data_IF_002746540322
#
_entry.id   IF_002746540322
#
_cell.length_a   1.000
_cell.length_b   1.000
_cell.length_c   1.000
_cell.angle_alpha   90.00
_cell.angle_beta   90.00
_cell.angle_gamma   90.00
#
_symmetry.space_group_name_H-M   'P 1'
#
loop_
_entity.id
_entity.type
_entity.pdbx_description
1 polymer ?
#
# COMPACT_ATOMS: atom_id res chain seq x y z
N UNK A 1 79.14 -26.97 37.18
CA UNK A 1 79.30 -27.99 35.72
C UNK A 1 77.56 -27.83 35.31
N UNK A 2 77.20 -27.74 34.43
CA UNK A 2 75.67 -28.38 34.00
C UNK A 2 75.36 -29.36 33.03
N UNK A 3 74.07 -29.76 33.01
CA UNK A 3 73.42 -30.54 32.37
C UNK A 3 73.23 -30.34 30.85
N UNK A 4 73.63 -31.02 30.12
CA UNK A 4 73.55 -31.15 28.82
C UNK A 4 71.79 -31.23 28.28
N UNK A 5 71.09 -31.27 29.31
CA UNK A 5 69.62 -31.38 28.39
C UNK A 5 68.85 -30.06 28.81
N UNK A 6 68.87 -29.70 30.50
CA UNK A 6 68.43 -29.22 30.65
C UNK A 6 68.91 -27.85 31.54
N UNK A 7 70.16 -27.75 30.90
CA UNK A 7 71.55 -26.52 31.28
C UNK A 7 71.50 -26.04 32.85
N UNK A 8 70.87 -26.58 34.10
CA UNK A 8 70.79 -26.94 35.41
C UNK A 8 72.04 -27.13 35.97
N UNK A 9 72.48 -26.93 37.05
CA UNK A 9 73.89 -27.01 37.81
C UNK A 9 73.94 -28.67 38.32
N UNK A 10 74.75 -29.27 38.19
CA UNK A 10 75.16 -30.51 38.57
C UNK A 10 75.35 -30.83 40.03
N UNK A 11 75.39 -29.56 40.91
CA UNK A 11 75.96 -29.92 42.17
C UNK A 11 75.67 -30.74 43.12
N UNK A 12 74.32 -31.23 42.98
CA UNK A 12 73.95 -32.01 44.46
C UNK A 12 73.10 -33.30 43.79
N UNK A 13 73.24 -33.91 42.24
CA UNK A 13 72.59 -34.67 41.93
C UNK A 13 73.50 -36.17 41.09
N UNK A 14 73.16 -37.37 41.47
CA UNK A 14 73.72 -38.21 40.73
C UNK A 14 73.49 -37.81 38.85
N UNK A 15 75.23 -37.92 38.23
CA UNK A 15 75.21 -37.89 37.26
C UNK A 15 75.68 -38.43 36.05
N UNK A 16 75.43 -38.79 34.82
CA UNK A 16 76.17 -39.75 33.65
C UNK A 16 76.35 -38.97 32.68
N UNK A 17 77.89 -39.58 32.41
CA UNK A 17 79.07 -38.80 31.48
C UNK A 17 78.17 -39.79 29.96
N UNK A 18 78.29 -39.10 28.78
CA UNK A 18 78.30 -40.07 27.43
C UNK A 18 79.23 -40.51 27.13
N UNK A 19 79.72 -41.89 26.88
CA UNK A 19 80.59 -42.46 26.65
C UNK A 19 81.43 -41.83 25.10
N UNK A 20 80.46 -41.24 24.42
CA UNK A 20 80.61 -41.06 23.22
C UNK A 20 81.00 -39.37 22.87
N UNK A 21 80.17 -38.32 23.62
CA UNK A 21 80.38 -36.91 23.51
C UNK A 21 81.05 -36.37 24.47
N UNK A 22 81.11 -37.39 25.76
CA UNK A 22 81.42 -36.63 27.04
C UNK A 22 80.83 -35.97 28.08
N UNK A 23 80.22 -35.77 27.74
CA UNK A 23 78.64 -34.37 28.05
C UNK A 23 77.93 -35.15 29.22
N UNK A 24 77.90 -34.05 30.61
CA UNK A 24 77.20 -34.82 31.88
C UNK A 24 75.69 -34.05 31.77
N UNK A 25 75.07 -35.33 32.19
CA UNK A 25 73.26 -35.45 32.46
C UNK A 25 73.21 -35.75 32.99
N UNK A 26 71.96 -35.44 34.17
CA UNK A 26 71.49 -35.82 35.02
C UNK A 26 70.57 -36.63 35.09
N UNK A 27 70.72 -37.92 35.87
CA UNK A 27 70.15 -39.22 35.84
C UNK A 27 68.53 -39.29 35.55
N UNK A 28 68.17 -38.37 36.00
CA UNK A 28 66.83 -38.31 35.40
C UNK A 28 66.13 -37.25 34.13
N UNK A 29 67.60 -36.86 33.28
CA UNK A 29 67.56 -35.88 32.18
C UNK A 29 67.98 -37.18 31.32
N UNK A 30 68.69 -38.35 31.73
CA UNK A 30 69.24 -39.21 31.09
C UNK A 30 67.89 -40.65 30.32
N UNK A 31 67.10 -40.62 30.99
CA UNK A 31 65.74 -41.37 30.61
C UNK A 31 66.08 -42.64 31.16
N UNK A 32 67.36 -42.97 32.38
CA UNK A 32 67.49 -44.30 33.59
C UNK A 32 66.96 -44.07 33.94
N UNK A 33 65.62 -45.10 34.21
CA UNK A 33 64.69 -45.12 35.15
C UNK A 33 65.41 -46.51 35.97
N UNK A 34 64.94 -46.19 37.43
CA UNK A 34 65.23 -47.48 38.31
C UNK A 34 66.85 -47.89 39.13
N UNK A 35 67.80 -46.96 38.35
CA UNK A 35 68.93 -47.27 38.99
C UNK A 35 69.27 -45.78 40.17
N UNK A 36 69.82 -46.35 40.90
CA UNK A 36 70.53 -45.28 41.54
C UNK A 36 72.18 -44.97 41.97
N UNK A 37 72.46 -43.78 41.74
CA UNK A 37 73.81 -43.60 41.08
C UNK A 37 75.44 -44.35 41.64
N UNK A 38 74.99 -44.95 42.75
CA UNK A 38 75.71 -45.83 43.39
C UNK A 38 76.10 -47.40 42.66
N UNK A 39 75.00 -47.90 41.54
CA UNK A 39 75.04 -48.78 40.65
C UNK A 39 75.40 -48.49 39.35
N UNK A 40 75.17 -47.24 39.04
CA UNK A 40 75.12 -46.93 37.68
C UNK A 40 76.62 -46.41 37.51
N UNK A 41 78.01 -45.86 38.65
CA UNK A 41 79.16 -45.54 38.48
C UNK A 41 79.88 -46.84 38.05
N UNK A 42 79.97 -48.06 38.42
CA UNK A 42 80.35 -49.74 38.92
C UNK A 42 80.38 -50.26 37.18
N UNK A 43 78.96 -50.09 37.01
CA UNK A 43 78.88 -51.06 35.58
C UNK A 43 78.37 -50.34 34.03
N UNK A 44 78.36 -49.06 34.36
CA UNK A 44 78.01 -48.60 33.01
C UNK A 44 78.92 -47.69 31.92
N UNK A 45 80.09 -48.62 31.37
CA UNK A 45 81.08 -47.45 30.81
C UNK A 45 80.77 -47.28 29.54
N UNK A 46 79.76 -47.75 28.96
CA UNK A 46 79.02 -47.85 27.77
C UNK A 46 77.44 -46.90 27.11
N UNK A 47 77.04 -46.48 27.93
CA UNK A 47 76.01 -45.62 27.78
C UNK A 47 76.12 -44.50 27.40
N UNK A 48 74.95 -44.28 26.10
CA UNK A 48 75.42 -42.88 25.27
C UNK A 48 74.49 -42.01 25.14
N UNK A 49 74.35 -40.85 25.27
CA UNK A 49 73.59 -39.91 25.34
C UNK A 49 72.22 -40.22 24.31
N UNK A 50 70.99 -39.90 23.74
CA UNK A 50 69.61 -40.34 23.20
C UNK A 50 70.26 -39.29 21.54
N UNK A 51 70.87 -38.26 22.00
CA UNK A 51 71.54 -37.85 20.37
C UNK A 51 72.42 -38.54 20.32
N UNK A 52 73.39 -39.33 20.65
CA UNK A 52 74.91 -39.91 20.38
C UNK A 52 74.56 -40.97 20.23
N UNK A 53 73.34 -41.99 20.48
CA UNK A 53 72.59 -43.04 20.25
C UNK A 53 71.54 -43.00 19.19
N UNK A 54 70.44 -41.92 18.62
CA UNK A 54 70.16 -41.54 17.39
C UNK A 54 70.88 -41.44 16.45
N UNK A 55 72.63 -41.09 16.71
CA UNK A 55 72.97 -40.49 15.36
C UNK A 55 73.85 -41.82 15.34
N UNK A 56 74.32 -42.82 16.15
CA UNK A 56 74.71 -44.31 15.80
C UNK A 56 73.30 -45.36 15.17
N UNK A 57 72.35 -45.02 15.23
CA UNK A 57 70.91 -45.76 15.12
C UNK A 57 70.63 -44.76 13.18
N UNK A 58 71.56 -43.76 13.11
CA UNK A 58 71.09 -43.24 11.47
C UNK A 58 69.96 -42.05 11.19
N UNK A 59 69.40 -41.30 12.51
CA UNK A 59 68.29 -40.97 12.87
C UNK A 59 68.37 -39.74 12.33
N UNK A 60 68.38 -38.93 10.96
CA UNK A 60 68.38 -37.83 10.62
C UNK A 60 67.12 -37.04 10.81
N UNK A 61 67.31 -35.90 11.32
CA UNK A 61 66.07 -34.63 11.27
C UNK A 61 65.37 -34.70 9.88
N UNK A 62 63.76 -35.40 10.19
CA UNK A 62 63.33 -35.55 9.06
C UNK A 62 62.81 -34.19 8.30
N UNK A 63 62.95 -34.23 6.98
CA UNK A 63 62.13 -32.80 6.20
C UNK A 63 60.60 -32.51 6.16
N UNK A 64 60.11 -33.85 7.07
CA UNK A 64 59.00 -32.98 7.64
C UNK A 64 58.44 -31.66 8.23
N UNK A 65 59.78 -30.99 9.07
CA UNK A 65 59.54 -30.12 9.66
C UNK A 65 59.40 -28.87 8.71
N UNK A 66 59.42 -28.48 7.01
CA UNK A 66 59.10 -27.73 6.62
C UNK A 66 57.89 -27.32 6.10
N UNK A 67 57.32 -28.37 5.88
CA UNK A 67 55.84 -28.57 5.31
C UNK A 67 55.28 -28.44 6.37
N UNK A 68 55.39 -28.77 8.08
CA UNK A 68 54.59 -28.27 9.00
C UNK A 68 54.80 -27.03 9.21
N UNK A 69 55.47 -26.23 8.39
CA UNK A 69 55.40 -24.45 8.72
C UNK A 69 54.75 -24.12 7.50
N UNK A 70 54.83 -24.52 6.72
CA UNK A 70 54.20 -23.62 5.56
C UNK A 70 52.53 -24.30 6.02
N UNK A 71 52.14 -25.29 6.15
CA UNK A 71 50.75 -25.83 6.72
C UNK A 71 50.51 -24.39 7.96
N UNK A 72 51.46 -24.63 8.58
CA UNK A 72 51.06 -23.27 10.11
C UNK A 72 50.78 -21.90 9.21
N UNK A 73 51.59 -21.69 8.14
CA UNK A 73 51.41 -20.27 7.52
C UNK A 73 50.32 -20.25 7.16
N UNK A 74 49.79 -21.39 6.51
CA UNK A 74 48.52 -21.25 5.30
C UNK A 74 47.60 -21.32 6.73
N UNK A 75 47.27 -21.74 7.27
CA UNK A 75 46.26 -21.71 8.67
C UNK A 75 46.28 -20.69 9.15
N UNK A 76 47.13 -20.25 9.69
CA UNK A 76 47.34 -18.63 10.13
C UNK A 76 46.61 -17.71 9.09
N UNK A 77 46.70 -18.01 8.13
CA UNK A 77 46.48 -16.51 6.39
C UNK A 77 44.94 -17.53 6.34
N UNK A 78 44.44 -18.46 6.50
CA UNK A 78 42.69 -18.83 6.92
C UNK A 78 42.26 -18.50 8.06
N UNK A 79 42.76 -18.40 9.03
CA UNK A 79 42.30 -17.98 10.56
C UNK A 79 41.84 -16.24 9.85
N UNK A 80 42.59 -15.66 9.61
CA UNK A 80 42.40 -14.28 9.64
C UNK A 80 41.29 -14.06 8.23
N UNK A 81 41.18 -14.66 7.24
CA UNK A 81 40.28 -14.53 6.51
C UNK A 81 38.68 -15.05 6.92
N UNK A 82 38.42 -16.00 7.86
CA UNK A 82 37.34 -16.61 8.28
C UNK A 82 37.02 -15.21 9.46
N UNK A 83 37.97 -14.44 10.24
CA UNK A 83 37.57 -13.27 10.69
C UNK A 83 37.18 -11.91 9.64
N UNK A 84 37.86 -12.02 9.17
CA UNK A 84 37.32 -11.24 7.99
C UNK A 84 35.34 -11.27 7.16
N UNK A 85 35.37 -12.86 6.94
CA UNK A 85 34.27 -13.21 6.55
C UNK A 85 33.23 -13.15 7.74
N UNK A 86 32.95 -13.61 9.19
CA UNK A 86 32.33 -13.31 10.12
C UNK A 86 31.83 -12.04 9.99
N UNK A 87 32.81 -11.13 10.22
CA UNK A 87 32.61 -9.55 10.40
C UNK A 87 31.91 -9.14 9.11
N UNK A 88 31.81 -9.53 8.00
CA UNK A 88 30.99 -9.84 6.67
C UNK A 88 29.85 -9.76 6.75
N UNK A 89 29.74 -10.96 7.53
CA UNK A 89 28.34 -11.75 7.28
C UNK A 89 27.66 -10.95 8.40
N UNK A 90 28.08 -10.67 9.76
CA UNK A 90 27.33 -9.71 11.03
C UNK A 90 27.23 -8.34 10.07
N UNK A 91 27.86 -7.60 9.36
CA UNK A 91 27.28 -6.34 8.47
C UNK A 91 25.71 -7.04 7.70
N UNK A 92 26.06 -7.82 7.34
CA UNK A 92 24.93 -8.01 6.13
C UNK A 92 23.67 -8.46 7.17
N UNK A 93 24.20 -9.44 8.61
CA UNK A 93 22.47 -9.44 8.84
C UNK A 93 22.45 -8.18 9.71
N UNK A 94 23.01 -7.26 10.13
CA UNK A 94 22.81 -6.17 10.22
C UNK A 94 21.85 -5.12 9.28
N UNK A 95 22.40 -5.50 7.88
CA UNK A 95 21.68 -4.65 6.80
C UNK A 95 20.21 -5.55 6.64
N UNK A 96 20.55 -6.79 7.02
CA UNK A 96 19.25 -7.26 6.78
C UNK A 96 18.03 -7.11 7.47
N UNK A 97 18.80 -6.86 8.98
CA UNK A 97 17.32 -6.11 9.71
C UNK A 97 16.76 -5.10 9.80
N UNK A 98 17.70 -3.84 9.56
CA UNK A 98 17.49 -2.72 8.77
C UNK A 98 15.89 -2.77 7.60
N UNK A 99 16.72 -3.73 6.91
CA UNK A 99 15.41 -3.54 5.66
C UNK A 99 14.37 -4.20 6.29
N UNK A 100 14.42 -5.02 7.32
CA UNK A 100 13.18 -5.96 7.90
C UNK A 100 12.05 -4.51 8.18
N UNK A 101 12.99 -3.62 9.32
CA UNK A 101 12.81 -2.73 9.43
C UNK A 101 11.60 -1.78 8.76
N UNK A 102 12.45 -1.00 7.78
CA UNK A 102 12.15 -0.07 6.55
C UNK A 102 11.23 -0.68 5.14
N UNK A 103 10.69 -2.35 5.71
CA UNK A 103 9.61 -2.94 4.79
C UNK A 103 8.67 -2.76 5.57
N UNK A 104 8.85 -3.37 7.04
CA UNK A 104 7.51 -3.26 7.88
C UNK A 104 6.60 -1.70 8.26
N UNK A 105 7.95 -0.48 7.91
CA UNK A 105 7.70 0.72 7.73
C UNK A 105 6.41 1.26 6.74
N UNK A 106 7.08 1.06 5.81
CA UNK A 106 6.86 1.01 4.43
C UNK A 106 4.98 0.27 4.05
N UNK A 107 4.90 -0.77 5.06
CA UNK A 107 3.61 -1.83 4.71
C UNK A 107 2.67 -1.08 5.22
N UNK A 108 3.07 -0.58 6.60
CA UNK A 108 2.14 0.68 7.40
C UNK A 108 1.65 1.82 7.34
N UNK A 109 2.44 2.53 6.39
CA UNK A 109 2.02 2.95 5.39
C UNK A 109 1.17 3.25 3.96
N UNK A 110 1.55 2.11 3.33
CA UNK A 110 0.51 1.44 2.54
C UNK A 110 -1.23 1.13 2.69
N UNK A 111 -1.31 0.75 3.83
CA UNK A 111 -2.31 0.48 4.43
C UNK A 111 -2.92 1.62 5.05
N UNK A 112 -2.53 2.47 5.67
CA UNK A 112 -2.91 4.07 5.74
C UNK A 112 -3.12 4.56 4.70
N UNK A 113 -2.57 4.51 3.75
CA UNK A 113 -3.03 5.44 1.83
C UNK A 113 -4.00 4.37 1.98
N UNK A 114 -4.26 2.96 1.77
CA UNK A 114 -5.38 2.78 1.18
C UNK A 114 -6.69 2.62 2.08
N UNK A 115 -6.63 2.42 3.56
CA UNK A 115 -7.78 3.04 4.51
C UNK A 115 -8.53 4.79 4.08
N UNK A 116 -7.40 5.91 3.58
CA UNK A 116 -7.41 6.90 3.51
C UNK A 116 -8.31 6.84 2.47
N UNK A 117 -7.75 6.29 1.30
CA UNK A 117 -8.47 6.34 -0.61
C UNK A 117 -9.54 5.71 -0.33
N UNK A 118 -9.89 4.56 0.75
CA UNK A 118 -11.39 3.89 0.63
C UNK A 118 -12.17 5.11 1.46
N UNK A 119 -11.59 5.54 2.71
CA UNK A 119 -12.79 6.50 3.57
C UNK A 119 -12.85 7.68 2.08
N UNK A 120 -12.25 7.99 1.08
CA UNK A 120 -12.10 9.28 0.12
C UNK A 120 -13.10 8.91 -0.77
N UNK A 121 -13.04 7.61 -1.28
CA UNK A 121 -14.24 6.79 -2.01
C UNK A 121 -15.77 6.80 -1.89
N UNK A 122 -15.55 6.70 -0.25
CA UNK A 122 -17.02 6.25 0.56
C UNK A 122 -17.10 7.61 0.68
N UNK A 123 -16.63 8.85 0.52
CA UNK A 123 -17.25 9.98 0.45
C UNK A 123 -17.65 10.72 -1.15
N UNK A 124 -18.07 10.16 -1.52
CA UNK A 124 -18.79 10.64 -3.03
C UNK A 124 -18.90 12.13 -2.58
N UNK A 125 -18.28 12.89 -2.86
CA UNK A 125 -18.35 14.79 -3.32
C UNK A 125 -18.01 14.71 -4.32
N UNK A 126 -19.22 15.13 -4.92
CA UNK A 126 -18.71 15.64 -6.85
C UNK A 126 -17.68 16.38 -6.84
N UNK A 127 -16.69 15.90 -7.80
CA UNK A 127 -15.66 16.47 -8.23
C UNK A 127 -16.12 17.70 -8.24
N UNK A 128 -15.04 18.98 -7.89
CA UNK A 128 -15.65 20.13 -8.73
C UNK A 128 -15.03 20.67 -9.91
N UNK A 129 -14.89 19.76 -10.87
CA UNK A 129 -15.29 19.46 -11.98
C UNK A 129 -17.22 19.12 -12.39
N UNK A 130 -17.36 18.77 -11.71
CA UNK A 130 -18.65 17.66 -11.86
C UNK A 130 -19.87 19.03 -11.06
N UNK A 131 -19.42 19.93 -10.11
CA UNK A 131 -20.15 21.14 -9.48
C UNK A 131 -20.06 21.74 -10.70
N UNK A 132 -18.88 22.41 -11.28
CA UNK A 132 -18.77 23.41 -11.83
C UNK A 132 -19.53 22.76 -13.09
N UNK A 133 -19.25 21.61 -13.75
CA UNK A 133 -20.71 21.07 -14.88
C UNK A 133 -21.98 21.75 -14.89
N UNK A 134 -22.33 21.17 -13.42
CA UNK A 134 -23.50 20.81 -12.97
C UNK A 134 -24.20 22.63 -13.16
N UNK A 135 -23.60 23.59 -12.69
CA UNK A 135 -23.84 24.82 -12.41
C UNK A 135 -24.22 25.73 -14.25
N UNK A 136 -23.19 24.96 -15.36
CA UNK A 136 -23.45 25.34 -16.63
C UNK A 136 -24.65 25.14 -17.01
N UNK A 137 -25.06 23.39 -16.51
CA UNK A 137 -25.87 22.80 -17.11
C UNK A 137 -27.41 23.33 -17.11
N UNK A 138 -27.15 23.78 -15.33
CA UNK A 138 -28.36 24.22 -14.93
C UNK A 138 -29.20 25.62 -15.57
N UNK A 139 -27.69 26.71 -15.94
CA UNK A 139 -27.47 28.37 -16.50
C UNK A 139 -28.31 27.68 -17.78
N UNK A 140 -27.72 26.81 -18.96
CA UNK A 140 -28.19 26.28 -19.93
C UNK A 140 -29.90 26.23 -19.82
N UNK A 141 -30.44 25.58 -18.68
CA UNK A 141 -31.52 24.93 -18.94
C UNK A 141 -32.23 26.21 -17.87
N UNK A 142 -32.41 26.60 -17.72
CA UNK A 142 -33.04 27.91 -16.85
C UNK A 142 -34.09 28.40 -18.01
N UNK A 143 -33.86 28.48 -18.38
CA UNK A 143 -35.00 29.29 -19.76
C UNK A 143 -35.98 28.18 -20.26
N UNK A 144 -36.00 26.55 -20.16
CA UNK A 144 -36.59 25.83 -20.59
C UNK A 144 -37.28 25.40 -19.36
N UNK A 145 -38.78 24.77 -19.94
CA UNK A 145 -39.89 23.93 -19.74
C UNK A 145 -40.22 22.87 -20.51
N UNK A 146 -40.23 21.79 -19.68
CA UNK A 146 -40.44 20.35 -20.38
C UNK A 146 -42.54 20.82 -20.36
N UNK A 147 -43.34 20.55 -21.26
CA UNK A 147 -44.85 20.06 -20.85
C UNK A 147 -45.16 18.34 -21.56
N UNK A 148 -45.25 17.91 -20.77
CA UNK A 148 -46.15 16.37 -20.85
C UNK A 148 -47.71 16.74 -21.33
N UNK A 149 -47.87 15.55 -21.78
CA UNK A 149 -49.46 15.13 -22.45
C UNK A 149 -50.12 16.02 -23.52
N UNK A 150 -49.02 17.03 -23.87
CA UNK A 150 -49.65 17.53 -25.10
C UNK A 150 -49.84 17.31 -26.40
N UNK A 151 -51.19 17.07 -26.72
CA UNK A 151 -51.86 16.39 -28.10
C UNK A 151 -50.62 16.16 -29.27
N UNK A 152 -50.52 15.33 -30.25
CA UNK A 152 -49.98 15.49 -31.14
C UNK A 152 -50.58 16.02 -32.38
N UNK A 153 -49.96 16.79 -33.07
CA UNK A 153 -50.73 16.83 -34.42
C UNK A 153 -50.31 16.03 -35.14
N UNK A 154 -51.66 15.06 -36.03
CA UNK A 154 -52.51 13.87 -36.84
C UNK A 154 -52.16 14.73 -37.85
N UNK A 155 -50.66 15.50 -38.37
CA UNK A 155 -49.94 15.41 -40.02
C UNK A 155 -50.46 16.63 -40.47
N UNK A 156 -51.86 16.99 -40.14
CA UNK A 156 -51.59 18.64 -40.51
C UNK A 156 -52.27 19.40 -39.45
N UNK A 157 -50.83 20.83 -39.91
CA UNK A 157 -51.29 22.15 -39.45
C UNK A 157 -51.33 22.66 -37.83
N UNK A 158 -51.72 21.70 -36.86
CA UNK A 158 -51.28 22.03 -35.85
C UNK A 158 -49.97 22.15 -35.36
N UNK A 159 -49.79 23.57 -35.70
CA UNK A 159 -48.41 24.61 -34.74
C UNK A 159 -48.21 24.01 -32.98
N UNK A 160 -47.43 22.92 -32.72
CA UNK A 160 -47.28 23.18 -31.60
C UNK A 160 -46.73 24.24 -30.31
N UNK A 161 -46.35 25.65 -31.16
CA UNK A 161 -46.14 26.72 -30.87
C UNK A 161 -47.50 27.88 -30.32
N UNK A 162 -48.58 27.51 -31.80
CA UNK A 162 -49.92 27.55 -31.22
C UNK A 162 -50.60 27.02 -30.18
N UNK A 163 -50.68 25.65 -30.08
CA UNK A 163 -50.94 25.28 -28.44
C UNK A 163 -50.40 25.82 -27.76
N UNK A 164 -48.95 26.22 -27.56
CA UNK A 164 -48.50 26.71 -25.84
C UNK A 164 -48.73 27.77 -25.41
N UNK A 165 -48.70 28.76 -26.64
CA UNK A 165 -48.91 30.14 -26.70
C UNK A 165 -50.21 30.17 -25.85
N UNK A 166 -51.70 29.32 -26.48
CA UNK A 166 -53.00 29.27 -25.92
C UNK A 166 -52.62 28.87 -24.47
N UNK A 167 -51.97 27.62 -24.32
CA UNK A 167 -51.60 27.25 -22.76
C UNK A 167 -51.43 28.80 -22.09
N UNK A 168 -50.37 29.22 -22.61
CA UNK A 168 -49.63 29.87 -21.45
C UNK A 168 -50.75 31.36 -21.72
N UNK A 169 -51.56 31.80 -22.56
CA UNK A 169 -52.80 32.70 -22.44
C UNK A 169 -53.11 32.27 -20.97
N UNK A 170 -53.67 31.53 -20.85
CA UNK A 170 -54.54 30.50 -19.45
C UNK A 170 -53.54 30.91 -18.49
N UNK A 171 -52.20 30.71 -18.47
CA UNK A 171 -51.41 30.37 -17.20
C UNK A 171 -51.27 32.15 -16.89
N UNK A 172 -50.14 32.60 -17.91
CA UNK A 172 -50.13 34.28 -18.18
C UNK A 172 -50.30 34.88 -19.20
N UNK A 173 -50.51 35.43 -19.65
CA UNK A 173 -51.01 36.06 -20.70
C UNK A 173 -49.71 37.10 -21.66
N UNK A 174 -48.78 37.66 -20.82
CA UNK A 174 -47.98 38.47 -21.23
C UNK A 174 -46.74 37.56 -21.76
N UNK A 175 -46.54 36.23 -21.30
CA UNK A 175 -45.27 35.57 -21.36
C UNK A 175 -45.67 34.63 -22.80
N UNK A 176 -44.59 34.56 -23.68
CA UNK A 176 -44.82 33.98 -25.22
C UNK A 176 -43.56 32.92 -24.96
N UNK A 177 -43.53 32.03 -25.70
CA UNK A 177 -42.69 30.91 -26.07
C UNK A 177 -42.01 31.49 -27.01
N UNK A 178 -39.98 31.30 -26.77
CA UNK A 178 -39.31 32.06 -27.69
C UNK A 178 -39.31 30.67 -29.07
N UNK A 179 -39.18 29.11 -28.42
CA UNK A 179 -38.90 28.42 -29.39
C UNK A 179 -39.54 26.79 -28.48
N UNK A 180 -40.37 26.01 -29.05
CA UNK A 180 -40.75 24.85 -29.15
C UNK A 180 -40.32 23.90 -30.00
N UNK A 181 -40.41 22.53 -29.57
CA UNK A 181 -39.47 21.08 -30.08
C UNK A 181 -40.13 20.01 -29.21
N UNK A 182 -40.42 18.97 -30.25
CA UNK A 182 -40.74 17.89 -29.31
C UNK A 182 -39.67 16.65 -28.93
N UNK A 183 -39.35 16.26 -27.99
CA UNK A 183 -38.34 15.54 -27.34
C UNK A 183 -38.45 14.20 -27.95
N UNK A 184 -37.94 13.13 -28.50
CA UNK A 184 -37.59 12.14 -28.81
C UNK A 184 -38.58 11.73 -29.82
N UNK A 185 -38.28 10.22 -30.30
CA UNK A 185 -38.97 9.47 -31.49
C UNK A 185 -40.74 9.40 -31.10
N UNK A 186 -41.52 9.61 -32.22
CA UNK A 186 -42.92 9.25 -32.29
C UNK A 186 -43.36 7.78 -31.72
N UNK A 187 -43.93 7.79 -31.00
CA UNK A 187 -44.46 6.57 -29.83
C UNK A 187 -45.95 6.48 -29.96
N UNK A 188 -47.14 5.56 -28.96
CA UNK A 188 -48.17 5.93 -29.28
C UNK A 188 -48.55 7.00 -27.89
N UNK A 189 -47.25 6.92 -27.27
CA UNK A 189 -47.59 8.36 -26.05
C UNK A 189 -47.18 10.11 -26.40
N UNK A 190 -47.61 10.67 -26.43
CA UNK A 190 -47.61 12.07 -27.16
C UNK A 190 -46.01 12.03 -26.66
N UNK A 191 -45.52 12.36 -27.42
CA UNK A 191 -43.94 13.11 -26.74
C UNK A 191 -44.18 14.34 -26.00
N UNK A 192 -43.19 14.50 -25.23
CA UNK A 192 -42.96 15.77 -24.50
C UNK A 192 -42.71 17.12 -25.23
N UNK A 193 -42.57 18.32 -24.84
CA UNK A 193 -42.18 19.15 -25.62
C UNK A 193 -41.27 20.21 -24.88
N UNK A 194 -40.20 20.24 -25.52
CA UNK A 194 -39.41 21.57 -24.46
C UNK A 194 -39.98 22.96 -25.30
N UNK A 195 -40.00 23.85 -24.33
CA UNK A 195 -40.36 25.11 -24.70
C UNK A 195 -39.42 26.06 -23.43
N UNK A 196 -38.28 26.72 -24.63
CA UNK A 196 -37.56 28.00 -24.18
C UNK A 196 -38.14 29.36 -24.13
N UNK A 197 -38.30 30.03 -23.10
CA UNK A 197 -38.38 31.28 -22.79
C UNK A 197 -37.51 32.41 -23.25
N UNK A 198 -37.56 33.45 -23.28
CA UNK A 198 -36.48 34.85 -23.62
C UNK A 198 -35.90 35.01 -22.41
N UNK A 199 -36.70 35.11 -20.94
CA UNK A 199 -35.90 34.94 -19.44
C UNK A 199 -36.23 34.20 -18.62
N UNK A 200 -35.18 33.90 -17.70
CA UNK A 200 -35.78 32.64 -17.04
C UNK A 200 -36.52 33.13 -15.62
N UNK A 201 -36.25 34.24 -15.52
CA UNK A 201 -37.59 34.90 -14.46
C UNK A 201 -39.50 34.40 -15.02
N UNK A 202 -39.23 34.55 -16.26
CA UNK A 202 -41.09 33.75 -16.53
C UNK A 202 -41.28 32.61 -16.24
N UNK A 203 -40.16 31.81 -16.27
CA UNK A 203 -40.40 30.03 -15.70
C UNK A 203 -40.79 30.16 -14.39
N UNK A 204 -40.38 30.79 -13.67
CA UNK A 204 -41.05 30.75 -12.16
C UNK A 204 -42.28 31.12 -11.82
N UNK A 205 -43.04 32.39 -12.86
CA UNK A 205 -44.19 33.08 -13.14
C UNK A 205 -45.28 31.91 -13.33
N UNK A 206 -44.51 30.72 -14.83
CA UNK A 206 -45.46 30.10 -15.27
C UNK A 206 -45.68 28.57 -14.31
N UNK A 207 -44.39 28.52 -13.48
CA UNK A 207 -44.68 26.84 -13.01
C UNK A 207 -45.54 27.62 -11.59
N UNK A 208 -45.62 29.13 -11.14
CA UNK A 208 -46.70 29.44 -9.64
C UNK A 208 -47.74 28.92 -10.22
N UNK A 209 -48.36 29.63 -11.63
CA UNK A 209 -49.23 29.83 -12.25
C UNK A 209 -50.11 28.45 -13.12
N UNK A 210 -48.76 27.29 -12.98
CA UNK A 210 -49.33 25.86 -13.51
C UNK A 210 -50.67 25.21 -12.61
N UNK A 211 -50.88 25.22 -11.56
CA UNK A 211 -52.37 24.75 -11.01
C UNK A 211 -53.74 25.02 -11.52
N UNK A 212 -53.44 26.55 -12.23
CA UNK A 212 -54.94 27.22 -13.14
C UNK A 212 -55.24 26.12 -14.41
N UNK A 213 -54.07 25.16 -15.05
CA UNK A 213 -54.20 24.28 -15.97
C UNK A 213 -55.11 22.65 -15.35
N UNK A 214 -55.14 22.57 -13.88
CA UNK A 214 -55.70 21.72 -13.58
C UNK A 214 -57.36 21.58 -13.47
N UNK A 215 -57.75 23.06 -13.33
CA UNK A 215 -58.92 23.48 -13.48
C UNK A 215 -59.54 24.04 -14.70
N UNK A 216 -58.67 24.05 -16.17
CA UNK A 216 -59.42 23.97 -17.42
C UNK A 216 -59.99 22.97 -17.69
N UNK A 217 -60.55 22.53 -18.58
CA UNK A 217 -61.51 21.82 -18.93
C UNK A 217 -60.72 20.75 -20.28
N UNK A 218 -60.50 22.21 -20.77
CA UNK A 218 -59.51 21.85 -22.23
C UNK A 218 -58.02 20.84 -21.88
N UNK A 219 -57.12 21.70 -20.51
CA UNK A 219 -55.40 21.42 -20.52
C UNK A 219 -55.40 20.71 -19.29
N UNK A 220 -56.46 20.46 -18.76
CA UNK A 220 -56.63 19.29 -17.59
C UNK A 220 -55.43 18.28 -17.39
N UNK A 221 -55.29 17.47 -18.59
CA UNK A 221 -54.69 16.64 -18.70
C UNK A 221 -52.53 17.09 -18.86
N UNK A 222 -52.79 18.47 -19.21
CA UNK A 222 -51.21 18.68 -19.35
C UNK A 222 -50.50 19.44 -17.96
N UNK A 223 -49.04 18.75 -17.85
CA UNK A 223 -48.17 18.74 -17.19
C UNK A 223 -47.16 19.68 -17.18
N UNK A 224 -46.76 20.49 -16.47
CA UNK A 224 -45.53 21.65 -16.67
C UNK A 224 -44.45 21.46 -15.71
N UNK A 225 -43.13 20.85 -16.13
CA UNK A 225 -42.17 20.75 -15.28
C UNK A 225 -40.85 21.64 -15.66
N UNK A 226 -39.89 22.49 -14.56
CA UNK A 226 -39.18 22.55 -15.15
C UNK A 226 -37.86 21.66 -16.19
N UNK A 227 -37.25 21.90 -16.91
CA UNK A 227 -36.28 21.01 -17.61
C UNK A 227 -34.96 21.38 -16.76
N UNK A 228 -34.89 20.35 -15.73
CA UNK A 228 -33.71 19.64 -15.05
C UNK A 228 -32.67 18.82 -15.57
N UNK A 229 -31.66 18.74 -14.79
CA UNK A 229 -30.57 18.23 -15.27
C UNK A 229 -30.87 16.59 -14.61
N UNK A 230 -29.76 15.78 -14.81
CA UNK A 230 -29.56 14.64 -14.77
C UNK A 230 -29.22 14.34 -13.41
N UNK A 231 -28.89 15.39 -12.62
CA UNK A 231 -28.11 15.35 -11.62
C UNK A 231 -29.48 15.56 -10.49
N UNK A 232 -30.14 16.91 -10.95
CA UNK A 232 -31.86 17.02 -10.19
C UNK A 232 -32.62 15.76 -10.16
N UNK A 233 -32.67 14.93 -11.74
CA UNK A 233 -33.83 14.36 -11.77
C UNK A 233 -33.52 13.31 -10.41
N UNK A 234 -32.18 12.72 -10.71
CA UNK A 234 -32.08 11.78 -9.90
C UNK A 234 -32.50 11.88 -8.04
N UNK A 235 -31.73 13.00 -8.09
CA UNK A 235 -32.15 13.74 -6.52
C UNK A 235 -33.64 13.81 -6.09
N UNK A 236 -34.53 13.91 -7.00
CA UNK A 236 -35.60 13.81 -7.00
C UNK A 236 -36.46 12.16 -6.81
N UNK A 237 -35.94 11.50 -7.62
CA UNK A 237 -36.06 10.15 -8.13
C UNK A 237 -35.81 9.56 -6.57
N UNK A 238 -34.88 9.46 -6.24
CA UNK A 238 -34.25 8.97 -4.51
C UNK A 238 -35.28 9.60 -3.48
N UNK A 239 -35.41 10.86 -3.50
CA UNK A 239 -36.27 11.28 -2.62
C UNK A 239 -37.49 11.05 -3.16
N UNK A 240 -38.21 10.61 -4.14
CA UNK A 240 -39.30 10.34 -3.63
C UNK A 240 -39.59 8.71 -3.45
N UNK A 241 -38.62 7.78 -3.90
CA UNK A 241 -37.99 6.62 -3.30
C UNK A 241 -38.17 6.52 -2.13
N UNK A 242 -37.84 7.54 -1.43
CA UNK A 242 -37.69 7.58 0.19
C UNK A 242 -39.11 8.24 0.62
N UNK A 243 -39.92 8.90 0.37
CA UNK A 243 -41.17 9.08 0.53
C UNK A 243 -42.05 7.98 0.29
N UNK A 244 -41.90 7.17 -0.44
CA UNK A 244 -42.38 6.21 -0.88
C UNK A 244 -42.58 4.56 0.03
N UNK A 245 -40.89 4.40 0.51
CA UNK A 245 -40.53 3.39 1.49
C UNK A 245 -40.97 3.78 3.21
N UNK A 246 -41.11 5.32 3.42
CA UNK A 246 -41.45 5.52 4.25
C UNK A 246 -43.44 5.20 4.87
N UNK A 247 -43.60 5.89 3.44
CA UNK A 247 -45.31 5.54 3.32
C UNK A 247 -45.60 3.89 3.56
N UNK A 248 -44.81 2.99 2.83
CA UNK A 248 -45.51 1.54 3.42
C UNK A 248 -44.73 1.35 4.62
N UNK A 249 -43.52 2.21 5.27
CA UNK A 249 -43.41 1.62 6.56
C UNK A 249 -44.62 2.36 7.36
N UNK A 250 -45.76 2.89 7.02
CA UNK A 250 -46.90 3.83 7.65
C UNK A 250 -47.26 4.91 8.28
N UNK A 251 -45.77 5.61 7.68
CA UNK A 251 -45.81 7.02 7.42
C UNK A 251 -46.43 8.09 6.84
N UNK A 252 -47.53 8.34 7.93
CA UNK A 252 -48.44 9.21 6.74
C UNK A 252 -48.21 10.92 6.68
N UNK A 253 -48.99 11.63 5.97
CA UNK A 253 -49.08 12.54 5.43
C UNK A 253 -47.80 13.84 5.33
N UNK A 254 -46.63 12.28 4.12
CA UNK A 254 -45.26 12.58 4.08
C UNK A 254 -45.46 13.69 2.76
N UNK A 255 -44.77 15.14 2.41
CA UNK A 255 -44.62 15.10 0.97
C UNK A 255 -43.68 16.39 1.06
N UNK A 256 -42.89 16.35 -0.34
CA UNK A 256 -41.83 16.95 -0.77
C UNK A 256 -42.20 18.23 -1.36
N UNK A 257 -41.04 18.77 -0.44
CA UNK A 257 -41.12 20.75 -0.45
C UNK A 257 -39.34 21.21 -0.81
N UNK A 258 -39.65 22.23 -1.20
CA UNK A 258 -37.92 22.73 -1.56
C UNK A 258 -37.70 23.51 -0.31
N UNK A 259 -37.01 23.63 0.04
CA UNK A 259 -36.24 24.50 0.97
C UNK A 259 -34.85 24.90 0.67
N UNK A 260 -34.66 26.30 0.27
CA UNK A 260 -33.41 27.10 0.17
C UNK A 260 -33.21 26.24 -0.96
N UNK A 261 -34.18 26.16 -1.94
CA UNK A 261 -33.78 25.47 -3.41
C UNK A 261 -33.46 23.76 -3.43
N UNK A 262 -33.25 22.62 -2.53
CA UNK A 262 -33.33 21.83 -2.31
C UNK A 262 -34.52 21.14 -1.72
N UNK A 263 -35.07 19.71 -2.66
CA UNK A 263 -35.86 19.18 -2.39
C UNK A 263 -35.50 18.29 -0.52
N UNK A 264 -36.31 18.48 -0.05
CA UNK A 264 -36.70 17.77 1.09
C UNK A 264 -38.09 17.22 1.70
N UNK A 265 -38.29 16.12 2.37
CA UNK A 265 -39.19 15.25 3.02
C UNK A 265 -39.41 16.13 4.38
N UNK A 266 -40.80 16.60 4.20
CA UNK A 266 -41.23 16.97 4.82
C UNK A 266 -42.96 16.40 5.35
N UNK A 267 -43.52 16.88 6.82
CA UNK A 267 -45.00 16.31 7.25
C UNK A 267 -45.76 17.61 6.33
N UNK A 268 -46.96 17.31 6.24
CA UNK A 268 -47.70 18.59 6.17
C UNK A 268 -48.44 18.24 7.36
#
# INVERSE_FOLDING_TARGET
MNCSKCNCDLATADCVKCSKCSKLFHIACSSIVGLTGSILKFRCSSWLCTICEGARLGVRKSPHTSAVNDIKKSVSKHDSSFLVLNNKLDDVSGQLRDLGVRTSVLEDRVTQLENRLSSVESTSSPSDESIISEVIDRQARARNLIIFNAPEPDGNNENDISLIKSVFHVLTPNIAPAIVSRLGQKTSKPRPLKVTLHEPSDIFIILKNKHKLRTSPIYGSIRISPDRTIMQRNQLRDIMGKIEERKAAGESNLVMKFVKGVPNITKN
#
